data_IF_882831587708
#
_entry.id   IF_882831587708
#
_cell.length_a   1.000
_cell.length_b   1.000
_cell.length_c   1.000
_cell.angle_alpha   90.00
_cell.angle_beta   90.00
_cell.angle_gamma   90.00
#
_symmetry.space_group_name_H-M   'P 1'
#
loop_
_entity.id
_entity.type
_entity.pdbx_description
1 polymer ?
#
# COMPACT_ATOMS: atom_id res chain seq x y z
N UNK A 1 7.96 -3.10 14.96
CA UNK A 1 7.75 -2.47 13.51
C UNK A 1 7.20 -3.62 12.83
N UNK A 2 6.93 -4.61 13.41
CA UNK A 2 5.84 -5.19 12.62
C UNK A 2 3.99 -4.95 12.66
N UNK A 3 3.98 -3.83 14.27
CA UNK A 3 2.58 -3.91 14.18
C UNK A 3 1.87 -2.20 13.08
N UNK A 4 3.30 -1.69 12.82
CA UNK A 4 3.17 -0.40 11.54
C UNK A 4 2.63 -1.44 10.42
N UNK A 5 3.17 -2.68 9.33
CA UNK A 5 3.15 -3.23 8.73
C UNK A 5 1.60 -4.40 8.50
N UNK A 6 1.16 -4.18 9.99
CA UNK A 6 0.14 -5.07 10.54
C UNK A 6 -1.09 -4.23 10.03
N UNK A 7 -1.25 -2.78 10.53
CA UNK A 7 -1.88 -2.10 10.67
C UNK A 7 -1.97 -1.78 9.26
N UNK A 8 -1.40 -1.04 8.39
CA UNK A 8 -1.47 -0.89 7.10
C UNK A 8 -1.63 -1.87 6.31
N UNK A 9 -1.79 -3.13 6.83
CA UNK A 9 -2.55 -4.46 6.05
C UNK A 9 -3.89 -4.43 6.43
N UNK A 10 -4.50 -3.98 7.34
CA UNK A 10 -6.01 -4.33 8.22
C UNK A 10 -6.52 -3.23 7.08
N UNK A 11 -5.83 -1.65 7.20
CA UNK A 11 -5.85 -0.45 6.36
C UNK A 11 -6.61 -1.07 5.11
N UNK A 12 -5.32 -1.72 4.40
CA UNK A 12 -5.27 -2.00 2.94
C UNK A 12 -6.92 -3.18 2.59
N UNK A 13 -6.95 -3.94 3.65
CA UNK A 13 -7.84 -5.09 3.43
C UNK A 13 -9.77 -4.09 3.60
N UNK A 14 -9.71 -3.10 4.27
CA UNK A 14 -10.68 -2.62 4.30
C UNK A 14 -11.01 -1.93 3.52
N UNK A 15 -10.03 -0.69 3.08
CA UNK A 15 -9.69 0.24 1.12
C UNK A 15 -8.33 -0.03 0.86
N UNK A 16 -8.75 -0.10 -0.28
CA UNK A 16 -7.28 -0.35 -1.29
C UNK A 16 -6.95 0.84 -1.91
N UNK A 17 -7.70 2.26 -1.49
CA UNK A 17 -6.98 3.43 -2.31
C UNK A 17 -7.18 4.23 -0.87
N UNK A 18 -5.79 5.08 -0.58
CA UNK A 18 -6.18 5.90 0.44
C UNK A 18 -6.42 7.70 -0.29
N UNK A 19 -7.47 7.77 1.00
CA UNK A 19 -7.63 9.28 0.98
C UNK A 19 -6.71 10.09 1.36
N UNK A 20 -6.46 11.69 1.30
CA UNK A 20 -5.73 12.18 2.07
C UNK A 20 -5.61 12.25 3.44
N UNK A 21 -7.46 12.31 3.80
CA UNK A 21 -7.64 12.37 5.10
C UNK A 21 -6.91 11.08 6.14
N UNK A 22 -6.84 9.61 5.12
CA UNK A 22 -6.89 8.65 5.84
C UNK A 22 -4.87 8.38 5.74
N UNK A 23 -4.68 9.34 4.71
CA UNK A 23 -2.95 9.06 4.85
C UNK A 23 -2.58 9.68 5.64
N UNK A 24 -3.60 10.88 5.92
CA UNK A 24 -2.81 11.79 7.27
C UNK A 24 -2.98 11.29 8.95
N UNK A 25 -3.59 10.38 9.35
CA UNK A 25 -4.54 9.71 9.95
C UNK A 25 -3.38 8.59 10.14
N UNK A 26 -3.12 8.08 9.43
CA UNK A 26 -2.40 6.92 9.44
C UNK A 26 -0.66 7.09 9.24
N UNK A 27 -0.21 8.39 9.12
CA UNK A 27 1.34 8.87 8.99
C UNK A 27 1.44 9.21 10.59
N UNK A 28 0.38 9.91 11.44
CA UNK A 28 0.53 9.71 12.95
C UNK A 28 0.51 8.63 13.64
N UNK A 29 -0.28 8.38 13.45
CA UNK A 29 -0.46 6.69 14.32
C UNK A 29 0.44 5.90 14.32
N UNK A 30 1.13 5.50 13.27
CA UNK A 30 2.14 5.22 12.68
C UNK A 30 3.66 5.49 12.82
N UNK A 31 3.94 7.14 13.08
CA UNK A 31 4.60 7.73 13.54
C UNK A 31 5.55 7.34 11.74
N UNK A 32 4.99 7.74 10.50
CA UNK A 32 5.45 7.53 9.39
C UNK A 32 4.93 8.60 8.69
N UNK A 33 6.22 8.82 7.39
CA UNK A 33 5.97 9.59 6.68
C UNK A 33 4.60 9.57 5.63
N UNK A 34 3.49 10.57 5.02
CA UNK A 34 2.54 10.08 4.34
C UNK A 34 3.41 9.25 2.92
N UNK A 35 4.16 9.82 2.54
CA UNK A 35 4.58 9.73 1.28
C UNK A 35 5.23 7.98 1.52
N UNK A 36 5.92 7.44 2.87
CA UNK A 36 5.75 6.26 3.04
C UNK A 36 4.64 5.24 3.00
N UNK A 37 3.83 5.80 3.23
CA UNK A 37 2.44 5.29 3.44
C UNK A 37 2.13 5.25 1.95
N UNK A 38 1.68 5.85 1.42
CA UNK A 38 1.29 6.21 -0.08
C UNK A 38 2.21 5.37 -0.89
N UNK A 39 3.80 5.23 -1.13
CA UNK A 39 4.75 4.26 -1.37
C UNK A 39 4.30 2.66 -1.13
N UNK A 40 4.26 2.76 0.20
CA UNK A 40 3.92 0.94 0.75
C UNK A 40 2.11 0.69 -0.09
N UNK A 41 1.46 1.67 -0.54
CA UNK A 41 0.04 1.26 -1.30
C UNK A 41 -0.10 1.24 -2.32
N UNK A 42 0.46 1.52 -3.43
CA UNK A 42 1.75 1.67 -4.48
C UNK A 42 2.11 0.43 -4.62
N UNK A 43 2.86 -0.27 -3.91
CA UNK A 43 3.91 -1.25 -3.83
C UNK A 43 2.82 -2.44 -3.99
N UNK A 44 2.12 -2.14 -2.90
CA UNK A 44 0.69 -3.47 -2.44
C UNK A 44 -0.27 -3.81 -3.64
N UNK A 45 -0.73 -2.64 -4.54
CA UNK A 45 -1.39 -2.28 -5.40
C UNK A 45 -0.81 -2.79 -6.13
N UNK A 46 0.39 -3.24 -6.97
CA UNK A 46 1.02 -3.52 -7.71
C UNK A 46 1.21 -5.06 -7.97
N UNK A 47 1.84 -5.58 -6.25
CA UNK A 47 1.84 -6.37 -6.14
C UNK A 47 0.84 -7.73 -6.43
N UNK A 48 -0.72 -7.06 -6.26
CA UNK A 48 -2.02 -8.19 -6.61
C UNK A 48 -2.20 -7.66 -7.90
N UNK A 49 -1.82 -6.73 -8.60
CA UNK A 49 -2.20 -6.78 -10.29
C UNK A 49 -1.12 -7.82 -10.98
N UNK A 50 0.25 -7.90 -10.04
CA UNK A 50 1.15 -9.29 -10.90
C UNK A 50 0.84 -10.43 -9.90
N UNK A 51 -0.33 -10.44 -9.18
CA UNK A 51 -0.36 -11.98 -8.61
C UNK A 51 -1.64 -12.30 -9.22
N UNK A 52 -2.47 -11.05 -9.22
CA UNK A 52 -3.94 -11.40 -10.10
C UNK A 52 -4.20 -12.12 -11.68
N UNK A 53 -3.03 -12.30 -12.33
CA UNK A 53 -2.87 -12.61 -13.50
C UNK A 53 -3.01 -12.10 -14.76
N UNK A 54 -1.91 -10.86 -14.91
CA UNK A 54 -1.86 -10.26 -15.73
C UNK A 54 -0.09 -10.28 -15.54
N UNK A 55 0.67 -11.88 -15.91
CA UNK A 55 1.97 -11.74 -16.32
C UNK A 55 2.32 -10.58 -17.38
N UNK A 56 2.81 -9.41 -17.01
CA UNK A 56 2.72 -8.56 -18.59
C UNK A 56 4.13 -9.29 -19.32
N UNK A 57 3.61 -10.04 -19.91
CA UNK A 57 4.41 -10.23 -21.00
C UNK A 57 5.46 -9.07 -21.94
N UNK A 58 5.50 -8.04 -21.36
CA UNK A 58 6.38 -7.20 -21.63
C UNK A 58 7.56 -6.58 -21.32
N UNK A 59 7.91 -7.88 -20.40
CA UNK A 59 9.80 -7.93 -19.66
C UNK A 59 10.82 -8.90 -21.13
N UNK A 60 10.02 -9.00 -22.04
CA UNK A 60 11.70 -9.15 -23.20
C UNK A 60 10.94 -8.02 -24.14
N UNK A 61 11.96 -7.22 -23.99
CA UNK A 61 12.62 -6.41 -25.24
C UNK A 61 13.87 -5.61 -24.54
#
# INVERSE_FOLDING_TARGET
TNDQLQRLKEEFECNRYLTEDRRQTLANELSLNESQIKIWFQNKRAKIKKSSGVRNTLALQ
#
